data_IF_033344708756
#
_entry.id   IF_033344708756
#
_cell.length_a   1.000
_cell.length_b   1.000
_cell.length_c   1.000
_cell.angle_alpha   90.00
_cell.angle_beta   90.00
_cell.angle_gamma   90.00
#
_symmetry.space_group_name_H-M   'P 1'
#
loop_
_entity.id
_entity.type
_entity.pdbx_description
1 polymer ?
#
# COMPACT_ATOMS: atom_id res chain seq x y z
N UNK A 1 -39.89 26.81 -19.55
CA UNK A 1 -38.44 26.33 -19.59
C UNK A 1 -38.66 24.36 -19.35
N UNK A 2 -38.05 23.78 -20.52
CA UNK A 2 -37.75 22.22 -20.10
C UNK A 2 -36.55 22.16 -19.61
N UNK A 3 -36.34 21.72 -18.26
CA UNK A 3 -35.35 21.88 -17.20
C UNK A 3 -34.27 20.32 -18.33
N UNK A 4 -32.53 20.91 -18.52
CA UNK A 4 -31.49 20.44 -18.51
C UNK A 4 -31.45 18.82 -18.55
N UNK A 5 -31.79 17.63 -18.65
CA UNK A 5 -31.03 15.97 -17.52
C UNK A 5 -29.76 16.39 -17.28
N UNK A 6 -29.57 15.87 -16.27
CA UNK A 6 -28.34 16.20 -15.52
C UNK A 6 -27.37 15.35 -16.78
N UNK A 7 -26.14 15.71 -16.88
CA UNK A 7 -24.85 14.91 -17.83
C UNK A 7 -24.73 13.23 -17.31
N UNK A 8 -25.23 12.27 -18.27
CA UNK A 8 -24.98 11.32 -17.48
C UNK A 8 -23.35 10.93 -17.68
N UNK A 9 -22.36 10.94 -16.54
CA UNK A 9 -20.99 10.47 -16.85
C UNK A 9 -20.71 9.59 -17.26
N UNK A 10 -19.66 9.19 -18.43
CA UNK A 10 -19.22 8.26 -19.13
C UNK A 10 -19.88 6.69 -18.71
N UNK A 11 -20.43 6.12 -19.19
CA UNK A 11 -20.83 4.30 -18.46
C UNK A 11 -19.50 3.56 -18.44
N UNK A 12 -18.38 3.87 -18.77
CA UNK A 12 -17.51 3.28 -18.40
C UNK A 12 -16.55 3.21 -16.65
N UNK A 13 -17.44 4.49 -16.04
CA UNK A 13 -16.97 4.98 -14.93
C UNK A 13 -17.72 4.17 -13.73
N UNK A 14 -18.98 3.82 -14.11
CA UNK A 14 -19.63 3.28 -13.40
C UNK A 14 -19.41 1.67 -13.41
N UNK A 15 -19.22 0.71 -14.85
CA UNK A 15 -18.61 -0.36 -14.38
C UNK A 15 -16.96 -0.52 -14.09
N UNK A 16 -16.35 0.13 -14.01
CA UNK A 16 -15.23 -0.05 -13.02
C UNK A 16 -15.57 0.09 -11.76
N UNK A 17 -16.10 0.98 -11.25
CA UNK A 17 -16.40 0.70 -9.59
C UNK A 17 -17.57 0.03 -9.50
N UNK A 18 -18.29 -1.08 -10.23
CA UNK A 18 -19.26 -2.14 -9.86
C UNK A 18 -18.45 -3.28 -10.22
N UNK A 19 -17.13 -3.55 -10.59
CA UNK A 19 -16.11 -4.38 -11.08
C UNK A 19 -15.83 -4.88 -9.84
N UNK A 20 -15.36 -3.63 -9.00
CA UNK A 20 -14.38 -3.87 -7.70
C UNK A 20 -15.11 -3.82 -6.74
N UNK A 21 -16.51 -3.64 -6.26
CA UNK A 21 -17.18 -3.72 -5.18
C UNK A 21 -17.99 -5.45 -5.02
N UNK A 22 -17.47 -6.18 -6.27
CA UNK A 22 -17.64 -7.54 -5.91
C UNK A 22 -16.60 -8.71 -5.66
N UNK A 23 -15.30 -7.89 -5.47
CA UNK A 23 -14.45 -8.52 -5.76
C UNK A 23 -13.12 -8.01 -3.85
N UNK A 24 -13.71 -8.73 -3.13
CA UNK A 24 -13.10 -8.90 -1.79
C UNK A 24 -11.16 -8.59 -1.91
N UNK A 25 -11.17 -9.35 -2.96
CA UNK A 25 -9.81 -9.51 -3.05
C UNK A 25 -8.91 -8.68 -3.83
N UNK A 26 -9.31 -7.91 -4.51
CA UNK A 26 -8.71 -6.65 -5.26
C UNK A 26 -9.10 -5.57 -4.11
N UNK A 27 -10.32 -5.05 -3.48
CA UNK A 27 -10.78 -4.72 -2.16
C UNK A 27 -9.34 -4.17 -1.05
N UNK A 28 -9.03 -5.70 -0.63
CA UNK A 28 -8.11 -5.82 -0.21
C UNK A 28 -6.60 -5.65 -0.61
N UNK A 29 -6.56 -6.09 -1.85
CA UNK A 29 -5.08 -5.19 -2.16
C UNK A 29 -4.77 -3.86 -2.34
N UNK A 30 -6.16 -3.00 -3.00
CA UNK A 30 -5.92 -1.90 -3.28
C UNK A 30 -5.92 -1.47 -1.71
N UNK A 31 -6.36 -1.53 -0.70
CA UNK A 31 -6.16 -1.24 0.55
C UNK A 31 -4.83 -1.34 1.24
N UNK A 32 -4.23 -2.55 1.20
CA UNK A 32 -2.82 -3.16 1.47
C UNK A 32 -2.09 -2.29 0.82
N UNK A 33 -2.48 -1.90 -0.55
CA UNK A 33 -1.04 -0.72 -1.17
C UNK A 33 -1.30 0.71 -0.85
N UNK A 34 -2.65 1.13 -0.55
CA UNK A 34 -2.79 2.18 0.20
C UNK A 34 -2.47 2.67 1.21
N UNK A 35 -2.73 1.69 2.12
CA UNK A 35 -2.36 1.74 3.52
C UNK A 35 -0.67 1.99 3.45
N UNK A 36 -0.17 1.21 3.19
CA UNK A 36 1.65 0.99 2.90
C UNK A 36 2.08 1.97 2.45
N UNK A 37 1.78 2.46 1.28
CA UNK A 37 1.96 3.85 1.00
C UNK A 37 1.66 4.83 1.96
N UNK A 38 0.49 5.56 2.25
CA UNK A 38 0.44 6.25 3.42
C UNK A 38 1.27 6.37 4.49
N UNK A 39 1.46 4.95 5.23
CA UNK A 39 2.08 4.57 6.38
C UNK A 39 3.58 5.28 6.24
N UNK A 40 4.02 4.51 5.12
CA UNK A 40 5.38 5.15 4.52
C UNK A 40 5.67 6.71 4.47
N UNK A 41 4.86 7.51 3.55
CA UNK A 41 5.12 9.03 3.57
C UNK A 41 4.39 9.63 5.00
N UNK A 42 4.07 9.40 5.69
CA UNK A 42 3.72 9.59 7.08
C UNK A 42 4.63 9.65 7.94
N UNK A 43 5.48 8.61 8.17
CA UNK A 43 6.45 8.05 9.04
C UNK A 43 7.50 8.98 8.52
N UNK A 44 7.82 8.73 6.91
CA UNK A 44 9.03 9.43 6.70
C UNK A 44 8.79 10.77 6.90
N UNK A 45 7.62 11.59 6.12
CA UNK A 45 7.75 13.18 6.63
C UNK A 45 7.66 13.70 8.13
N UNK A 46 7.24 12.29 9.57
CA UNK A 46 7.77 12.47 11.21
C UNK A 46 9.35 12.59 11.00
N UNK A 47 9.93 11.86 10.61
CA UNK A 47 11.17 11.15 10.71
C UNK A 47 11.65 12.74 10.46
N UNK A 48 11.30 13.05 9.43
CA UNK A 48 12.21 14.00 8.84
C UNK A 48 12.13 15.69 9.73
N UNK A 49 11.07 15.36 10.41
CA UNK A 49 10.93 16.83 11.34
C UNK A 49 11.29 16.48 12.52
N UNK A 50 11.77 15.67 13.01
CA UNK A 50 12.69 15.01 14.09
C UNK A 50 13.65 16.20 14.32
N UNK A 51 14.03 16.99 15.15
CA UNK A 51 15.81 17.31 15.86
C UNK A 51 16.77 16.57 15.33
N UNK A 52 17.87 16.51 15.03
CA UNK A 52 19.07 15.79 15.29
C UNK A 52 19.38 15.05 16.21
N UNK A 53 18.97 15.51 17.60
CA UNK A 53 19.09 14.98 18.94
C UNK A 53 17.66 14.75 19.52
N UNK A 54 16.55 14.09 18.65
CA UNK A 54 15.46 13.14 19.09
C UNK A 54 15.76 12.38 19.85
N UNK A 55 16.09 11.29 19.17
CA UNK A 55 16.58 10.30 19.94
C UNK A 55 18.31 9.66 19.78
N UNK A 56 18.92 10.12 20.63
CA UNK A 56 20.29 10.45 20.64
C UNK A 56 20.69 8.47 20.57
N UNK A 57 21.81 8.08 20.13
CA UNK A 57 22.30 6.91 19.92
C UNK A 57 21.34 6.17 19.26
N UNK A 58 20.34 6.22 18.71
CA UNK A 58 18.91 5.08 18.28
C UNK A 58 18.57 5.67 17.11
N UNK A 59 18.39 4.76 15.88
CA UNK A 59 18.06 5.01 14.76
C UNK A 59 16.38 5.51 14.84
N UNK A 60 16.05 7.18 13.88
CA UNK A 60 15.04 7.58 14.32
C UNK A 60 13.97 6.95 13.80
N UNK A 61 14.18 6.02 12.39
CA UNK A 61 13.64 5.57 11.62
C UNK A 61 12.73 4.31 12.82
N UNK A 62 13.70 3.05 13.21
CA UNK A 62 13.10 2.16 14.25
C UNK A 62 12.24 2.87 15.23
N UNK A 63 13.23 3.88 15.97
CA UNK A 63 11.99 4.38 17.06
C UNK A 63 10.71 4.77 16.72
N UNK A 64 10.39 5.31 15.67
CA UNK A 64 9.40 5.96 15.32
C UNK A 64 8.87 4.98 14.61
N UNK A 65 8.73 4.02 14.04
CA UNK A 65 7.79 2.64 13.28
C UNK A 65 8.04 1.89 14.14
N UNK A 66 8.76 1.63 15.44
CA UNK A 66 7.77 0.57 16.74
C UNK A 66 7.31 1.70 17.63
N UNK A 67 7.35 2.82 18.31
CA UNK A 67 6.16 3.84 18.58
C UNK A 67 4.84 3.56 17.89
N UNK A 68 5.39 3.82 15.91
CA UNK A 68 3.43 3.73 15.43
C UNK A 68 3.14 2.33 15.61
N UNK A 69 3.99 0.87 15.44
CA UNK A 69 3.25 -0.53 15.57
C UNK A 69 2.86 -0.28 17.28
N UNK A 70 3.58 0.58 18.66
CA UNK A 70 3.27 0.32 19.89
C UNK A 70 1.72 0.60 19.74
N UNK A 71 1.38 1.99 19.06
CA UNK A 71 -0.08 2.45 19.46
C UNK A 71 -1.18 2.13 19.05
N UNK A 72 -1.06 0.85 17.38
CA UNK A 72 -1.85 0.33 16.79
C UNK A 72 -2.47 -1.25 17.46
N UNK A 73 -0.77 -1.73 18.43
CA UNK A 73 -1.00 -2.99 19.03
C UNK A 73 -2.53 -3.68 19.52
N UNK A 74 -2.44 -2.48 20.40
CA UNK A 74 -4.46 -2.94 21.05
C UNK A 74 -5.53 -3.26 20.07
N UNK A 75 -5.08 -2.49 18.88
CA UNK A 75 -6.38 -2.77 18.03
C UNK A 75 -6.15 -3.89 17.06
N UNK A 76 -5.12 -4.38 16.68
CA UNK A 76 -4.52 -5.80 16.11
C UNK A 76 -5.06 -7.21 17.07
N UNK A 77 -4.60 -6.78 18.50
CA UNK A 77 -4.80 -7.65 18.77
C UNK A 77 -6.39 -8.18 19.76
N UNK A 78 -7.12 -7.12 19.37
CA UNK A 78 -9.04 -7.74 18.95
C UNK A 78 -9.22 -8.53 18.11
N UNK A 79 -8.21 -8.90 17.25
CA UNK A 79 -8.75 -9.44 15.97
C UNK A 79 -7.93 -11.48 16.31
N UNK A 80 -7.20 -11.20 17.15
CA UNK A 80 -6.85 -12.92 17.82
C UNK A 80 -5.58 -13.19 17.42
N UNK A 81 -5.11 -14.14 17.75
CA UNK A 81 -3.70 -14.65 17.15
C UNK A 81 -3.71 -15.44 16.29
N UNK A 82 -4.76 -15.86 15.78
CA UNK A 82 -4.91 -16.79 14.37
C UNK A 82 -4.92 -16.14 13.34
N UNK A 83 -5.62 -14.92 13.15
CA UNK A 83 -6.04 -14.26 12.02
C UNK A 83 -4.96 -13.33 11.97
N UNK A 84 -4.14 -12.89 12.94
CA UNK A 84 -3.43 -11.97 13.06
C UNK A 84 -2.34 -12.80 11.99
N UNK A 85 -1.95 -13.77 12.36
CA UNK A 85 -0.52 -14.65 11.54
C UNK A 85 -0.98 -15.19 10.25
N UNK A 86 -2.33 -15.66 10.14
CA UNK A 86 -2.73 -15.54 8.52
C UNK A 86 -2.67 -14.50 7.51
N UNK A 87 -3.16 -13.01 8.35
CA UNK A 87 -2.86 -11.83 7.70
C UNK A 87 -1.08 -11.44 7.36
N UNK A 88 -0.31 -11.87 8.34
CA UNK A 88 1.09 -11.80 8.21
C UNK A 88 1.42 -12.83 6.88
N UNK A 89 1.37 -13.79 6.89
CA UNK A 89 1.56 -14.90 5.92
C UNK A 89 0.80 -13.99 4.13
N UNK A 90 -0.30 -13.74 4.59
CA UNK A 90 -0.90 -13.08 3.41
C UNK A 90 -0.19 -11.50 2.68
N UNK A 91 0.35 -10.95 4.02
CA UNK A 91 1.17 -9.76 3.53
C UNK A 91 2.42 -10.35 2.79
N UNK A 92 3.12 -11.29 3.46
CA UNK A 92 4.98 -11.58 2.92
C UNK A 92 4.37 -12.35 1.70
N UNK A 93 3.22 -13.05 1.59
CA UNK A 93 3.29 -13.32 0.03
C UNK A 93 2.91 -12.70 -0.95
N UNK A 94 2.62 -11.23 -0.62
CA UNK A 94 1.58 -9.95 -1.63
C UNK A 94 3.09 -9.28 -1.83
N UNK A 95 4.07 -8.93 -1.09
CA UNK A 95 5.19 -8.54 -0.96
C UNK A 95 6.30 -9.39 -1.65
N UNK A 96 6.55 -10.43 -1.59
CA UNK A 96 6.99 -11.13 -2.42
C UNK A 96 7.13 -11.61 -3.95
N UNK A 97 5.66 -11.37 -4.16
CA UNK A 97 4.98 -11.16 -5.39
C UNK A 97 5.39 -9.60 -5.80
N UNK A 98 4.89 -8.79 -5.43
CA UNK A 98 5.63 -7.78 -6.19
C UNK A 98 6.96 -7.62 -6.31
N UNK A 99 7.75 -7.68 -5.52
CA UNK A 99 9.01 -7.80 -5.84
C UNK A 99 9.72 -8.58 -6.83
N UNK A 100 8.85 -9.53 -6.67
CA UNK A 100 9.25 -10.51 -8.36
C UNK A 100 9.02 -9.74 -9.39
N UNK A 101 7.73 -9.10 -9.21
CA UNK A 101 6.99 -8.18 -10.69
C UNK A 101 7.58 -7.08 -10.79
N UNK A 102 8.47 -7.11 -9.59
CA UNK A 102 8.96 -5.81 -10.02
C UNK A 102 10.87 -5.35 -10.44
N UNK A 103 11.44 -6.65 -10.36
CA UNK A 103 12.79 -7.35 -10.45
C UNK A 103 12.33 -7.90 -11.71
N UNK A 104 11.27 -8.39 -12.21
CA UNK A 104 10.94 -8.97 -13.79
C UNK A 104 10.62 -7.62 -14.88
N UNK A 105 9.89 -6.75 -14.63
CA UNK A 105 10.04 -5.45 -15.18
C UNK A 105 11.16 -4.87 -15.40
N UNK A 106 11.78 -4.43 -14.38
CA UNK A 106 13.52 -3.84 -14.54
C UNK A 106 13.77 -4.94 -15.54
N UNK A 107 14.58 -6.00 -15.63
CA UNK A 107 14.90 -6.87 -16.34
C UNK A 107 14.24 -6.66 -17.70
N UNK A 108 12.78 -6.69 -18.10
CA UNK A 108 12.78 -6.43 -19.29
C UNK A 108 13.06 -5.00 -19.89
N UNK A 109 13.17 -3.96 -19.01
CA UNK A 109 13.27 -2.65 -19.34
C UNK A 109 14.72 -2.52 -19.64
N UNK A 110 15.71 -3.26 -18.64
CA UNK A 110 17.10 -3.55 -18.75
C UNK A 110 17.32 -3.99 -20.57
N UNK A 111 16.57 -4.64 -20.78
CA UNK A 111 17.15 -5.82 -22.13
C UNK A 111 16.40 -4.93 -22.99
N UNK A 112 15.23 -4.20 -23.23
CA UNK A 112 15.27 -3.10 -23.96
C UNK A 112 16.32 -1.93 -24.10
N UNK A 113 16.74 -1.36 -23.27
CA UNK A 113 18.03 -0.55 -23.21
C UNK A 113 19.19 -1.09 -24.22
N UNK A 114 19.20 -2.34 -23.33
CA UNK A 114 20.36 -2.84 -23.96
C UNK A 114 20.26 -3.43 -26.05
N UNK A 115 19.05 -2.98 -26.74
CA UNK A 115 19.07 -3.56 -28.23
C UNK A 115 18.56 -4.77 -28.19
N UNK A 116 18.17 -5.38 -27.57
CA UNK A 116 17.54 -6.77 -27.65
C UNK A 116 15.99 -6.44 -28.34
N UNK A 117 15.88 -6.19 -29.75
CA UNK A 117 14.77 -6.38 -30.07
C UNK A 117 14.56 -7.78 -30.55
N UNK A 118 13.74 -8.47 -29.99
CA UNK A 118 13.16 -9.51 -30.10
C UNK A 118 12.27 -9.66 -31.67
#
# INVERSE_FOLDING_TARGET
MKGRPPARGPEWSRDRTERFERNDAWALTLTLIKSGIFVTETLGNLIDMLPEDAYPGEDPGEVVTEMAAGSIVPLVNKVGRKQCRETIELIDSVVESILGELRLAAEIAGRREKGYTV
#
